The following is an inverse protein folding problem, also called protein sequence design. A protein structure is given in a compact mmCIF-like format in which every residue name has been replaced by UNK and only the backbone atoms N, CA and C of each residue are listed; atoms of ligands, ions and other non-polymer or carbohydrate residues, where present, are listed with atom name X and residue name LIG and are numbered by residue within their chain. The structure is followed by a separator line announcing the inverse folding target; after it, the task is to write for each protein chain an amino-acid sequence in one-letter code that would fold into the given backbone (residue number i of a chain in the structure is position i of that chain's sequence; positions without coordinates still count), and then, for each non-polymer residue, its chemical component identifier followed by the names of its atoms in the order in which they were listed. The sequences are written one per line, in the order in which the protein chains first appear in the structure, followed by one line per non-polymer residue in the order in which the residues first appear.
data_IF_555378831519
#
_entry.id   IF_555378831519
#
_cell.length_a   1.000
_cell.length_b   1.000
_cell.length_c   1.000
_cell.angle_alpha   90.00
_cell.angle_beta   90.00
_cell.angle_gamma   90.00
#
_symmetry.space_group_name_H-M   'P 1'
#
loop_
_entity.id
_entity.type
_entity.pdbx_description
1 polymer ?
#
# COMPACT_ATOMS: atom_id res chain seq x y z
N UNK A 1 -2.50 7.43 -21.06
CA UNK A 1 -1.42 8.86 -20.04
C UNK A 1 -1.61 8.44 -18.34
N UNK A 2 -0.67 8.41 -17.84
CA UNK A 2 -0.69 8.25 -16.20
C UNK A 2 -0.93 9.95 -15.78
N UNK A 3 -2.64 9.50 -14.84
CA UNK A 3 -3.03 10.77 -14.25
C UNK A 3 -1.69 11.29 -13.67
N UNK A 4 -0.47 11.20 -13.05
CA UNK A 4 0.17 11.81 -12.69
C UNK A 4 1.45 12.72 -13.54
N UNK A 5 1.21 12.30 -15.30
CA UNK A 5 1.55 13.10 -16.29
C UNK A 5 2.48 14.66 -16.15
N UNK A 6 1.29 15.38 -14.97
CA UNK A 6 1.69 16.85 -14.91
C UNK A 6 2.64 16.66 -13.67
N UNK A 7 3.62 17.80 -13.82
CA UNK A 7 4.38 17.64 -12.28
C UNK A 7 3.77 18.52 -11.60
N UNK A 8 2.79 19.70 -11.95
CA UNK A 8 1.29 20.08 -11.47
C UNK A 8 1.01 19.68 -10.59
N UNK A 9 0.16 18.48 -11.33
CA UNK A 9 -0.97 17.71 -10.19
C UNK A 9 0.20 17.17 -9.18
N UNK A 10 1.38 16.25 -8.79
CA UNK A 10 2.15 16.38 -8.05
C UNK A 10 2.81 16.96 -7.23
N UNK A 11 2.47 18.12 -7.70
CA UNK A 11 3.24 19.36 -6.44
C UNK A 11 2.10 19.61 -4.87
N UNK A 12 1.25 19.46 -5.93
CA UNK A 12 -0.05 19.64 -4.65
C UNK A 12 -0.22 18.45 -3.97
N UNK A 13 0.44 18.15 -2.75
CA UNK A 13 0.73 17.21 -1.82
C UNK A 13 -0.59 16.67 -1.64
N UNK A 14 -1.55 17.88 -1.47
CA UNK A 14 -3.00 17.53 -1.10
C UNK A 14 -4.04 16.99 -2.22
N UNK A 15 -3.58 16.35 -3.53
CA UNK A 15 -4.20 16.65 -4.46
C UNK A 15 -4.63 14.75 -4.02
N UNK A 16 -5.74 14.59 -4.57
CA UNK A 16 -6.36 13.29 -3.96
C UNK A 16 -5.63 12.13 -5.16
N UNK A 17 -4.94 11.43 -5.04
CA UNK A 17 -4.16 10.84 -5.73
C UNK A 17 -5.19 9.50 -5.95
N UNK A 18 -6.16 8.85 -5.09
CA UNK A 18 -7.28 8.20 -5.71
C UNK A 18 -9.00 8.71 -5.96
N UNK A 19 -9.04 9.91 -6.36
CA UNK A 19 -9.86 10.84 -6.74
C UNK A 19 -10.89 10.20 -7.51
N UNK A 20 -10.65 9.22 -8.21
CA UNK A 20 -11.89 8.76 -9.21
C UNK A 20 -12.07 6.98 -8.80
N UNK A 21 -13.43 7.28 -8.70
CA UNK A 21 -14.64 6.19 -8.14
C UNK A 21 -14.08 4.81 -8.51
N UNK A 22 -13.23 4.66 -9.69
CA UNK A 22 -12.96 3.07 -9.46
C UNK A 22 -11.84 2.65 -8.99
N UNK A 23 -10.85 3.55 -8.64
CA UNK A 23 -10.05 3.55 -7.28
C UNK A 23 -10.16 2.98 -6.15
N UNK A 24 -11.12 4.10 -5.91
CA UNK A 24 -11.68 3.75 -4.29
C UNK A 24 -12.09 2.07 -4.71
N UNK A 25 -12.90 2.05 -5.61
CA UNK A 25 -13.64 0.74 -5.29
C UNK A 25 -12.72 -0.50 -5.55
N UNK A 26 -12.15 -0.60 -6.62
CA UNK A 26 -10.69 -1.53 -5.91
C UNK A 26 -10.65 -1.63 -4.94
N UNK A 27 -10.24 -1.10 -4.01
CA UNK A 27 -10.02 -1.05 -2.56
C UNK A 27 -11.10 -1.57 -1.73
N UNK A 28 -12.06 -0.88 -2.29
CA UNK A 28 -13.23 -1.75 -1.15
C UNK A 28 -13.68 -3.52 -1.44
N UNK A 29 -13.23 -3.21 -3.22
CA UNK A 29 -13.65 -5.19 -3.28
C UNK A 29 -11.99 -6.10 -3.16
N UNK A 30 -10.99 -5.32 -2.62
CA UNK A 30 -10.11 -5.93 -2.22
C UNK A 30 -10.62 -6.35 -0.24
N UNK A 31 -11.06 -5.43 0.35
CA UNK A 31 -11.56 -5.58 1.56
C UNK A 31 -12.68 -6.67 1.84
N UNK A 32 -13.26 -6.92 0.30
CA UNK A 32 -14.25 -7.78 0.79
C UNK A 32 -13.93 -9.17 0.35
N UNK A 33 -12.93 -9.06 -0.80
CA UNK A 33 -12.19 -10.32 -0.56
C UNK A 33 -11.62 -10.80 0.85
N UNK A 34 -10.55 -9.99 0.87
CA UNK A 34 -9.99 -10.30 2.35
C UNK A 34 -11.13 -11.23 3.59
N UNK A 35 -12.20 -10.51 3.36
CA UNK A 35 -13.11 -10.75 4.97
C UNK A 35 -13.08 -12.08 4.58
N UNK A 36 -14.10 -12.05 3.08
CA UNK A 36 -14.66 -13.60 2.66
C UNK A 36 -13.19 -14.73 2.66
N UNK A 37 -12.19 -15.01 2.09
CA UNK A 37 -11.20 -15.63 1.97
C UNK A 37 -10.92 -16.20 3.70
N UNK A 38 -10.46 -15.10 4.60
CA UNK A 38 -10.64 -15.47 5.66
C UNK A 38 -11.70 -15.72 7.07
N UNK A 39 -12.77 -15.73 6.04
CA UNK A 39 -13.89 -16.46 6.63
C UNK A 39 -14.02 -15.46 8.39
N UNK A 40 -13.59 -14.48 8.56
CA UNK A 40 -13.47 -13.24 9.62
C UNK A 40 -14.46 -11.96 9.11
N UNK A 41 -15.06 -11.36 10.36
CA UNK A 41 -14.94 -9.65 9.96
C UNK A 41 -14.09 -9.32 10.02
N UNK A 42 -13.80 -8.53 8.60
CA UNK A 42 -12.95 -7.76 8.67
C UNK A 42 -12.33 -6.49 9.69
N UNK A 43 -13.45 -6.09 10.65
CA UNK A 43 -12.81 -5.52 12.09
C UNK A 43 -12.34 -5.82 12.89
N UNK A 44 -11.98 -7.11 13.18
CA UNK A 44 -11.22 -7.98 13.75
C UNK A 44 -10.29 -8.07 13.63
N UNK A 45 -9.42 -7.87 11.52
CA UNK A 45 -8.20 -8.33 11.02
C UNK A 45 -7.24 -7.03 11.33
N UNK A 46 -5.99 -7.36 11.35
CA UNK A 46 -5.08 -6.24 11.07
C UNK A 46 -4.16 -6.43 10.32
N UNK A 47 -3.91 -4.89 9.60
CA UNK A 47 -3.82 -4.78 8.23
C UNK A 47 -2.27 -3.90 8.51
N UNK A 48 -1.12 -4.31 7.66
CA UNK A 48 -0.23 -3.73 7.79
C UNK A 48 0.23 -2.88 6.21
N UNK A 49 0.28 -1.80 6.36
CA UNK A 49 0.49 -0.82 5.01
C UNK A 49 1.68 -1.12 4.45
N UNK A 50 2.44 -0.72 3.27
CA UNK A 50 3.56 -0.40 2.93
C UNK A 50 3.88 0.70 1.92
N UNK A 51 4.01 1.85 2.15
CA UNK A 51 3.72 2.85 1.09
C UNK A 51 2.39 3.57 1.87
N UNK A 52 1.93 4.43 2.60
CA UNK A 52 0.87 5.24 2.91
C UNK A 52 0.64 6.23 2.01
N UNK A 53 1.90 7.21 2.05
CA UNK A 53 2.04 8.21 1.27
C UNK A 53 1.03 9.07 1.93
N UNK A 54 -0.05 9.93 1.16
CA UNK A 54 -0.71 10.93 1.52
C UNK A 54 -1.99 10.29 2.89
N UNK A 55 -1.95 8.99 3.19
CA UNK A 55 -3.12 8.10 4.02
C UNK A 55 -3.84 8.07 3.18
N UNK A 56 -4.66 8.00 1.82
CA UNK A 56 -5.94 8.17 0.93
C UNK A 56 -6.53 6.39 1.53
N UNK A 57 -5.46 5.73 0.96
CA UNK A 57 -5.99 4.41 1.25
C UNK A 57 -6.00 3.73 2.63
N UNK A 58 -4.70 4.52 3.49
CA UNK A 58 -4.79 4.00 4.68
C UNK A 58 -6.31 4.58 5.47
N UNK A 59 -6.98 5.57 5.24
CA UNK A 59 -8.25 5.61 5.90
C UNK A 59 -9.08 5.26 5.76
N UNK A 60 -9.29 4.44 3.99
CA UNK A 60 -10.11 3.34 3.44
C UNK A 60 -9.87 1.97 4.17
N UNK A 61 -8.65 1.76 4.33
CA UNK A 61 -8.14 0.33 5.65
C UNK A 61 -8.96 1.06 7.26
N UNK A 62 -8.54 1.58 7.53
CA UNK A 62 -9.01 2.33 8.87
C UNK A 62 -10.55 2.05 9.31
N UNK A 63 -11.20 2.09 8.19
CA UNK A 63 -12.45 2.11 8.29
C UNK A 63 -13.19 0.74 8.20
N UNK A 64 -12.18 0.29 7.94
CA UNK A 64 -12.93 -1.33 7.67
C UNK A 64 -12.07 -2.50 8.51
N UNK A 65 -10.79 -2.21 9.19
CA UNK A 65 -9.63 -3.44 9.98
C UNK A 65 -9.92 -2.45 11.20
N UNK A 66 -9.79 -3.61 12.13
CA UNK A 66 -9.63 -3.79 13.79
C UNK A 66 -8.28 -2.38 14.06
N UNK A 67 -7.28 -2.59 13.23
CA UNK A 67 -6.30 -2.03 13.18
C UNK A 67 -5.40 -2.16 12.14
N UNK A 68 -4.68 -0.50 11.88
CA UNK A 68 -3.34 -0.58 10.60
C UNK A 68 -2.47 0.20 11.23
N UNK A 69 -1.15 -0.63 10.81
CA UNK A 69 0.02 0.01 10.57
C UNK A 69 0.69 0.70 9.53
N UNK A 70 0.58 1.84 9.38
CA UNK A 70 1.12 2.40 8.06
C UNK A 70 2.31 3.07 8.31
N UNK A 71 3.09 2.42 7.08
CA UNK A 71 4.72 2.55 7.06
C UNK A 71 5.16 3.09 5.74
N UNK A 72 5.78 4.44 6.23
CA UNK A 72 6.24 5.06 5.02
C UNK A 72 7.57 6.13 5.42
N UNK A 73 8.56 6.03 4.76
CA UNK A 73 9.97 6.80 5.01
C UNK A 73 9.62 8.44 5.01
N UNK A 74 8.40 8.85 4.32
CA UNK A 74 8.05 9.99 4.02
C UNK A 74 9.42 11.00 3.54
N UNK A 75 10.14 10.43 2.88
CA UNK A 75 11.46 11.44 2.16
C UNK A 75 11.85 11.23 0.56
N UNK A 76 11.90 12.24 0.81
CA UNK A 76 12.36 13.33 -0.81
C UNK A 76 13.49 12.37 -1.38
N UNK A 77 12.92 12.10 -2.79
CA UNK A 77 13.86 11.31 -3.84
C UNK A 77 13.97 9.89 -2.97
N UNK A 78 13.12 9.17 -2.86
CA UNK A 78 12.88 7.96 -2.21
C UNK A 78 12.59 7.00 -3.50
N UNK A 79 11.94 7.25 -4.39
CA UNK A 79 11.41 6.57 -5.69
C UNK A 79 12.21 7.33 -7.00
N UNK A 80 13.52 7.23 -7.34
CA UNK A 80 13.57 8.81 -8.55
C UNK A 80 13.13 7.97 -9.84
N UNK A 81 12.25 6.93 -9.92
CA UNK A 81 11.34 6.45 -10.97
C UNK A 81 10.05 6.70 -10.83
N UNK A 82 9.86 7.24 -9.92
CA UNK A 82 8.00 8.03 -9.56
C UNK A 82 8.21 8.99 -9.88
N UNK A 83 6.92 9.33 -10.50
CA UNK A 83 7.01 10.93 -10.77
C UNK A 83 6.41 11.77 -9.43
N UNK A 84 5.79 10.91 -8.62
CA UNK A 84 5.03 11.65 -7.33
C UNK A 84 6.17 11.56 -6.53
N UNK A 85 7.40 10.64 -6.04
CA UNK A 85 8.80 11.35 -5.87
C UNK A 85 9.58 12.02 -6.00
N UNK A 86 9.43 12.54 -7.27
CA UNK A 86 10.25 13.84 -8.17
C UNK A 86 9.96 14.87 -7.93
N UNK A 87 8.41 15.26 -7.27
CA UNK A 87 7.76 16.66 -7.83
C UNK A 87 6.96 16.62 -6.27
N UNK A 88 6.95 15.60 -5.45
CA UNK A 88 6.22 15.88 -3.95
C UNK A 88 7.24 16.17 -3.21
N UNK A 89 6.86 17.62 -2.28
CA UNK A 89 7.55 17.32 -1.14
C UNK A 89 6.91 16.43 0.22
N UNK A 90 7.88 16.17 0.30
CA UNK A 90 7.58 14.20 1.38
C UNK A 90 7.06 14.81 2.85
N UNK A 91 7.69 16.38 3.47
CA UNK A 91 7.10 16.99 4.39
C UNK A 91 5.66 17.60 4.23
N UNK A 92 5.25 17.94 3.66
CA UNK A 92 4.01 18.23 3.00
C UNK A 92 3.26 16.92 2.75
N UNK A 93 3.64 15.99 2.47
CA UNK A 93 3.32 14.79 1.99
C UNK A 93 2.50 13.83 3.49
N UNK A 94 3.52 14.24 4.29
CA UNK A 94 3.23 13.68 5.39
C UNK A 94 2.50 14.42 6.45
N UNK A 95 2.51 15.68 6.23
CA UNK A 95 1.72 16.64 7.10
C UNK A 95 0.10 16.34 6.51
N UNK A 96 -0.19 15.83 5.08
CA UNK A 96 -1.03 15.81 4.89
C UNK A 96 -1.76 14.44 5.51
N UNK A 97 -0.97 13.49 5.38
CA UNK A 97 -1.12 11.85 6.11
C UNK A 97 -1.63 11.94 7.48
N UNK A 98 -0.54 12.81 8.47
CA UNK A 98 -1.35 12.94 9.90
C UNK A 98 -2.12 13.83 10.23
N UNK A 99 -2.97 14.83 9.40
CA UNK A 99 -4.18 15.51 9.39
C UNK A 99 -5.51 14.27 8.97
N UNK A 100 -4.64 13.86 7.67
CA UNK A 100 -5.79 12.50 7.13
C UNK A 100 -6.62 11.58 8.60
N UNK A 101 -5.25 11.33 9.00
CA UNK A 101 -5.68 9.51 10.07
C UNK A 101 -5.98 10.18 11.48
N UNK A 102 -5.73 11.68 11.63
CA UNK A 102 -5.83 12.03 12.79
C UNK A 102 -7.48 11.68 13.62
N UNK A 103 -8.31 11.52 13.06
CA UNK A 103 -9.75 11.12 12.81
C UNK A 103 -9.69 9.99 13.47
N UNK A 104 -8.72 8.89 13.27
CA UNK A 104 -8.66 7.31 12.90
C UNK A 104 -7.34 6.67 13.88
N UNK A 105 -8.13 6.25 15.78
CA UNK A 105 -7.56 5.88 16.53
C UNK A 105 -6.70 4.56 16.13
N UNK A 106 -7.29 3.80 15.57
CA UNK A 106 -6.96 2.53 14.95
C UNK A 106 -5.58 2.32 13.83
N UNK A 107 -5.15 4.18 13.93
CA UNK A 107 -3.89 3.92 13.07
C UNK A 107 -2.62 4.07 13.40
N UNK A 108 -1.60 3.26 13.39
CA UNK A 108 -0.40 3.28 14.13
C UNK A 108 0.33 3.73 13.05
N UNK A 109 1.07 5.01 12.49
CA UNK A 109 2.11 5.88 11.58
C UNK A 109 3.45 5.24 12.36
N UNK A 110 4.09 4.65 11.72
CA UNK A 110 5.95 3.60 12.07
C UNK A 110 6.55 4.84 10.61
N UNK A 111 7.08 6.15 10.68
CA UNK A 111 8.30 6.86 9.65
C UNK A 111 9.18 6.13 9.60
N UNK A 112 9.48 4.80 8.43
CA UNK A 112 10.54 4.52 8.15
C UNK A 112 10.26 3.37 7.05
N UNK A 113 11.91 2.71 6.48
CA UNK A 113 11.32 2.33 5.06
C UNK A 113 11.08 0.44 5.59
N UNK A 114 10.36 0.05 4.93
CA UNK A 114 9.46 -1.16 4.65
C UNK A 114 10.80 -2.15 5.29
N UNK A 115 12.40 -2.14 4.87
CA UNK A 115 13.51 -2.82 4.84
C UNK A 115 13.15 -2.66 6.72
N UNK A 116 13.53 -1.40 7.25
CA UNK A 116 14.29 -1.68 8.73
C UNK A 116 13.43 -1.89 9.55
N UNK A 117 11.89 -1.04 8.80
CA UNK A 117 10.31 -1.62 9.71
C UNK A 117 10.34 -3.47 10.00
N UNK A 118 10.42 -3.92 8.91
CA UNK A 118 10.68 -5.37 8.74
C UNK A 118 11.51 -6.01 9.70
N UNK A 119 12.69 -5.30 9.84
CA UNK A 119 13.23 -5.80 11.62
C UNK A 119 12.89 -6.23 13.02
N UNK A 120 11.82 -4.55 12.94
CA UNK A 120 11.41 -4.49 14.03
C UNK A 120 9.89 -5.24 14.58
N UNK A 121 9.27 -5.80 13.36
CA UNK A 121 8.28 -6.98 13.37
C UNK A 121 8.23 -8.05 13.42
N UNK A 122 9.65 -8.16 13.46
CA UNK A 122 9.56 -9.91 13.35
C UNK A 122 8.85 -10.66 14.17
N UNK A 123 8.82 -10.71 15.40
CA UNK A 123 7.87 -10.80 16.38
C UNK A 123 6.13 -10.47 16.42
N UNK A 124 6.21 -9.28 15.53
CA UNK A 124 4.67 -9.38 15.50
C UNK A 124 3.57 -10.01 14.07
N UNK A 125 2.08 -10.33 14.00
CA UNK A 125 1.48 -10.98 12.67
C UNK A 125 1.10 -9.88 12.42
N UNK A 126 0.41 -10.13 11.09
CA UNK A 126 -0.72 -9.02 10.73
C UNK A 126 -1.34 -10.00 9.67
N UNK A 127 -3.06 -10.20 9.34
CA UNK A 127 -3.82 -10.79 8.60
C UNK A 127 -3.47 -10.26 7.29
N UNK A 128 -2.94 -9.44 7.31
CA UNK A 128 -2.99 -8.89 5.74
C UNK A 128 -2.45 -7.73 5.99
N UNK A 129 -1.01 -7.76 4.54
CA UNK A 129 0.05 -7.26 4.38
C UNK A 129 -0.61 -6.38 2.84
N UNK A 130 -0.70 -5.30 2.99
CA UNK A 130 -0.34 -4.13 1.51
C UNK A 130 0.77 -3.74 1.44
N UNK A 131 1.05 -4.13 -0.05
CA UNK A 131 2.19 -3.67 -0.36
C UNK A 131 2.24 -2.26 -1.56
N UNK A 132 2.38 -0.88 -1.18
CA UNK A 132 2.35 -0.19 -2.39
C UNK A 132 3.07 1.31 -2.34
N UNK A 133 4.36 0.39 -2.22
CA UNK A 133 5.63 1.26 -1.54
C UNK A 133 6.48 1.72 -2.88
N UNK A 134 8.32 1.26 -3.02
CA UNK A 134 8.76 1.68 -3.92
C UNK A 134 8.71 0.36 -5.33
N UNK A 135 8.34 1.11 -6.32
CA UNK A 135 7.62 0.02 -7.23
C UNK A 135 9.34 -0.87 -8.41
N UNK A 136 10.18 -0.54 -8.00
CA UNK A 136 11.49 -1.56 -8.44
C UNK A 136 11.22 -2.67 -8.05
N UNK A 137 11.68 -3.97 -9.01
CA UNK A 137 10.99 -5.24 -9.16
C UNK A 137 12.14 -5.93 -8.00
N UNK A 138 13.27 -5.07 -7.59
CA UNK A 138 13.95 -6.05 -6.43
C UNK A 138 13.53 -5.82 -4.88
N UNK A 139 12.84 -4.28 -4.72
CA UNK A 139 11.85 -3.83 -3.55
C UNK A 139 10.59 -4.63 -3.43
N UNK A 140 10.08 -4.27 -4.50
CA UNK A 140 8.74 -5.27 -4.44
C UNK A 140 8.84 -7.04 -4.28
N UNK A 141 10.01 -7.46 -4.81
CA UNK A 141 10.41 -8.74 -4.44
C UNK A 141 10.62 -9.22 -2.74
N UNK A 142 11.16 -8.33 -2.64
CA UNK A 142 12.25 -8.48 -0.83
C UNK A 142 10.55 -7.97 0.04
N UNK A 143 10.19 -7.41 -0.15
CA UNK A 143 8.82 -6.87 0.40
C UNK A 143 7.97 -7.83 0.51
N UNK A 144 7.77 -8.99 -0.32
CA UNK A 144 6.90 -9.80 -0.43
C UNK A 144 7.72 -10.79 -0.29
N UNK A 145 8.36 -11.43 -0.40
CA UNK A 145 9.49 -12.25 0.68
C UNK A 145 9.39 -11.78 2.24
N UNK A 146 10.12 -10.45 2.59
CA UNK A 146 9.74 -10.50 4.53
C UNK A 146 8.57 -10.26 4.56
N UNK A 147 7.53 -9.89 4.25
CA UNK A 147 6.46 -9.38 5.03
C UNK A 147 5.47 -10.89 5.01
N UNK A 148 5.56 -11.66 3.92
CA UNK A 148 4.54 -12.81 4.26
C UNK A 148 5.33 -14.06 5.59
N UNK A 149 6.41 -13.87 5.74
CA UNK A 149 6.72 -14.36 7.42
C UNK A 149 5.95 -13.64 8.40
N UNK A 150 5.70 -12.77 8.44
CA UNK A 150 4.84 -12.27 8.86
C UNK A 150 3.09 -11.84 8.79
N UNK A 151 3.00 -12.64 8.37
CA UNK A 151 1.55 -12.79 7.32
C UNK A 151 0.63 -13.90 7.65
N UNK A 152 0.22 -13.86 8.31
CA UNK A 152 -0.69 -14.95 8.46
C UNK A 152 -2.12 -15.32 7.37
N UNK A 153 -2.50 -14.42 6.67
CA UNK A 153 -3.70 -14.42 5.97
C UNK A 153 -3.59 -13.83 4.26
N UNK A 154 -3.52 -12.99 3.91
CA UNK A 154 -3.84 -12.50 2.87
C UNK A 154 -2.60 -11.68 2.56
N UNK A 155 -1.70 -11.61 1.19
CA UNK A 155 -0.95 -10.56 1.32
C UNK A 155 -1.36 -9.92 -0.22
N UNK A 156 -1.19 -8.58 -0.61
CA UNK A 156 -1.98 -7.97 -1.32
C UNK A 156 -1.21 -6.85 -1.68
N UNK A 157 -1.53 -6.03 -2.92
CA UNK A 157 -0.73 -4.75 -2.61
C UNK A 157 -0.70 -3.87 -4.11
N UNK A 158 -0.50 -2.69 -5.05
CA UNK A 158 -1.22 -2.08 -5.92
C UNK A 158 -0.19 -2.17 -7.41
N UNK A 159 -0.46 -1.65 -8.25
CA UNK A 159 0.30 -1.13 -9.06
C UNK A 159 0.50 -2.77 -10.07
N UNK A 160 -0.07 -3.82 -9.92
CA UNK A 160 0.10 -4.70 -10.78
C UNK A 160 -0.43 -4.68 -12.41
N UNK A 161 0.76 -3.73 -13.18
CA UNK A 161 0.20 -3.07 -14.37
C UNK A 161 1.66 -3.25 -15.01
N UNK A 162 1.55 -4.14 -16.25
CA UNK A 162 2.92 -4.46 -16.94
C UNK A 162 3.59 -2.97 -17.63
N UNK A 163 2.76 -2.09 -17.86
CA UNK A 163 3.16 -0.99 -18.70
C UNK A 163 3.65 -0.14 -17.99
N UNK A 164 3.34 -0.03 -16.89
CA UNK A 164 3.54 1.54 -16.03
C UNK A 164 4.34 1.28 -14.29
N UNK A 165 4.20 -0.17 -13.78
CA UNK A 165 4.77 -0.52 -13.50
C UNK A 165 5.81 -2.15 -13.52
N UNK A 166 6.25 -2.15 -14.40
CA UNK A 166 6.92 -3.38 -15.27
C UNK A 166 7.36 -4.09 -13.55
N UNK A 167 8.39 -3.33 -13.11
CA UNK A 167 8.47 -3.98 -11.68
C UNK A 167 7.98 -4.68 -10.83
N UNK A 168 6.90 -4.33 -10.38
CA UNK A 168 5.81 -4.54 -9.83
C UNK A 168 5.24 -5.92 -10.06
N UNK A 169 4.82 -5.65 -11.32
CA UNK A 169 3.98 -7.17 -12.24
C UNK A 169 4.74 -8.04 -12.22
N UNK A 170 6.34 -8.17 -12.63
CA UNK A 170 7.10 -8.93 -12.60
C UNK A 170 7.28 -9.89 -11.33
N UNK A 171 7.55 -8.69 -10.07
CA UNK A 171 8.51 -9.58 -9.01
C UNK A 171 6.79 -10.53 -8.59
N UNK A 172 5.51 -10.16 -8.81
CA UNK A 172 4.51 -10.65 -8.71
C UNK A 172 3.70 -11.98 -9.09
N UNK A 173 4.45 -11.72 -10.85
CA UNK A 173 4.02 -12.89 -10.97
C UNK A 173 5.11 -14.05 -11.01
N UNK A 174 6.22 -13.83 -10.66
CA UNK A 174 7.42 -14.80 -10.44
C UNK A 174 7.13 -15.07 -9.34
N UNK A 175 6.31 -15.07 -8.33
CA UNK A 175 6.25 -15.13 -6.93
C UNK A 175 4.58 -15.88 -6.60
N UNK A 176 3.42 -15.52 -7.30
CA UNK A 176 2.65 -16.20 -7.30
C UNK A 176 2.15 -16.63 -8.77
N UNK A 177 2.24 -16.77 -9.92
CA UNK A 177 1.96 -17.13 -10.91
C UNK A 177 0.53 -16.45 -11.47
N UNK A 178 -0.49 -17.31 -11.52
CA UNK A 178 -1.81 -16.78 -11.96
C UNK A 178 -2.24 -16.66 -10.42
N UNK A 179 -2.12 -17.54 -9.09
CA UNK A 179 -2.84 -17.32 -7.88
C UNK A 179 -3.05 -16.05 -7.47
N UNK A 180 -3.20 -15.27 -8.32
CA UNK A 180 -3.69 -13.76 -7.67
C UNK A 180 -5.08 -13.33 -8.01
N UNK A 181 -5.83 -12.37 -7.12
CA UNK A 181 -7.04 -12.08 -7.24
C UNK A 181 -6.61 -10.76 -8.22
N UNK A 182 -7.39 -10.13 -8.83
CA UNK A 182 -6.71 -8.74 -9.62
C UNK A 182 -8.37 -7.75 -8.98
N UNK A 183 -7.60 -6.64 -8.96
CA UNK A 183 -8.76 -5.88 -8.84
C UNK A 183 -9.06 -4.57 -10.02
N UNK A 184 -9.84 -3.70 -9.68
CA UNK A 184 -9.83 -2.26 -11.39
C UNK A 184 -9.33 -1.45 -11.03
N UNK A 185 -8.21 -1.60 -9.94
CA UNK A 185 -7.51 -0.16 -9.54
C UNK A 185 -5.99 -0.55 -9.92
N UNK A 186 -5.94 -1.69 -10.74
CA UNK A 186 -4.75 -2.55 -10.48
C UNK A 186 -3.77 -2.93 -8.89
N UNK A 187 -4.82 -2.99 -8.37
CA UNK A 187 -4.53 -3.91 -6.30
C UNK A 187 -4.43 -5.56 -7.07
N UNK A 188 -3.39 -6.00 -6.19
CA UNK A 188 -3.87 -7.62 -6.40
C UNK A 188 -3.91 -7.90 -5.04
N UNK A 189 -4.21 -9.16 -4.77
CA UNK A 189 -3.83 -10.36 -3.54
C UNK A 189 -3.80 -11.36 -4.00
N UNK A 190 -2.97 -12.31 -2.87
CA UNK A 190 -3.31 -13.51 -2.93
C UNK A 190 -3.01 -14.02 -1.57
N UNK A 191 -3.84 -15.01 -0.85
CA UNK A 191 -4.71 -16.14 0.47
C UNK A 191 -3.14 -17.01 0.15
N UNK A 192 -2.61 -16.71 1.69
CA UNK A 192 -1.07 -17.57 1.92
C UNK A 192 -1.20 -19.01 2.37
#
# INVERSE_FOLDING_TARGET
MSRFATAEAVKNALYPMRGEAFLIQGLHDLCAFVSQSLGKPISELKLCEIGSYSGESTIIFAERFGSVLAIDPWMDDYDPSDATCQHASFTKVEAAFDERVSRYPNIRKLKTTSDAAFLTLQSTTFDVVYIDGLHTYEQVRRDIMNYRQITTGVIAGHDFNPVDWPGVHRAVTELFGDNIQRFMDTSWATVL
#
